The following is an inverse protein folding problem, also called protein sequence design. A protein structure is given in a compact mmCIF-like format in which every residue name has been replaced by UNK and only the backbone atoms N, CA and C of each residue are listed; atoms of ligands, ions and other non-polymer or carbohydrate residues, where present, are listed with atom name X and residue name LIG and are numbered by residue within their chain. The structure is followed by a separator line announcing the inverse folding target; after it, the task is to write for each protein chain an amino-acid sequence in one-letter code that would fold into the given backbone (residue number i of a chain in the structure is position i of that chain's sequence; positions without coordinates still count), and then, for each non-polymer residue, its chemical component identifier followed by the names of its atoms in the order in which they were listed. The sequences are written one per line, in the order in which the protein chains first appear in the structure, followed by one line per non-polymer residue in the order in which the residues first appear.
data_IF_485647226457
#
_entry.id   IF_485647226457
#
_cell.length_a   1.000
_cell.length_b   1.000
_cell.length_c   1.000
_cell.angle_alpha   90.00
_cell.angle_beta   90.00
_cell.angle_gamma   90.00
#
_symmetry.space_group_name_H-M   'P 1'
#
loop_
_entity.id
_entity.type
_entity.pdbx_description
1 polymer ?
#
# COMPACT_ATOMS: atom_id res chain seq x y z
N UNK A 1 4.14 -29.77 -0.04
CA UNK A 1 3.58 -28.42 0.96
C UNK A 1 3.14 -27.51 -0.33
N UNK A 2 2.14 -26.66 -0.46
CA UNK A 2 1.86 -25.58 -0.82
C UNK A 2 2.39 -24.75 -0.89
N UNK A 3 3.86 -24.38 -1.60
CA UNK A 3 4.39 -23.20 -1.38
C UNK A 3 3.66 -21.89 -1.79
N UNK A 4 3.61 -21.62 -0.53
CA UNK A 4 2.92 -20.06 -0.74
C UNK A 4 3.95 -19.01 -1.73
N UNK A 5 3.06 -17.86 -2.45
CA UNK A 5 4.18 -17.38 -4.19
C UNK A 5 3.64 -16.06 -3.13
N UNK A 6 4.37 -15.01 -4.10
CA UNK A 6 4.60 -13.53 -3.64
C UNK A 6 5.05 -13.24 -5.30
N UNK A 7 3.80 -11.54 -5.25
CA UNK A 7 4.89 -11.47 -6.64
C UNK A 7 5.47 -10.00 -6.55
N UNK A 8 6.70 -9.63 -7.16
CA UNK A 8 7.49 -8.57 -6.69
C UNK A 8 7.27 -8.01 -7.90
N UNK A 9 6.79 -6.60 -8.21
CA UNK A 9 7.34 -5.80 -9.56
C UNK A 9 7.88 -4.68 -9.40
N UNK A 10 8.76 -4.54 -10.09
CA UNK A 10 9.76 -2.75 -10.19
C UNK A 10 9.78 -2.28 -11.45
N UNK A 11 10.30 -1.06 -11.25
CA UNK A 11 10.29 -0.12 -12.51
C UNK A 11 10.48 1.25 -12.01
N UNK A 12 10.91 2.16 -13.65
CA UNK A 12 11.29 3.52 -13.28
C UNK A 12 10.46 3.89 -14.33
N UNK A 13 9.54 4.89 -13.61
CA UNK A 13 8.53 5.53 -15.25
C UNK A 13 8.91 7.13 -15.86
N UNK A 14 8.75 7.52 -16.62
CA UNK A 14 9.33 8.71 -17.31
C UNK A 14 9.67 9.86 -16.36
N UNK A 15 10.79 10.87 -16.45
CA UNK A 15 10.77 11.68 -15.42
C UNK A 15 10.90 12.78 -15.71
N UNK A 16 10.43 13.46 -16.76
CA UNK A 16 9.79 15.09 -17.15
C UNK A 16 8.25 15.13 -16.72
N UNK A 17 8.75 16.43 -16.30
CA UNK A 17 7.44 16.99 -15.13
C UNK A 17 6.42 17.30 -16.16
N UNK A 18 6.48 17.57 -17.31
CA UNK A 18 5.63 18.08 -18.12
C UNK A 18 4.49 16.86 -18.68
N UNK A 19 5.10 15.90 -18.50
CA UNK A 19 4.41 14.46 -19.21
C UNK A 19 3.99 13.45 -17.77
N UNK A 20 2.72 14.11 -17.32
CA UNK A 20 2.14 13.69 -15.94
C UNK A 20 1.42 13.09 -17.15
N UNK A 21 0.78 12.87 -17.79
CA UNK A 21 0.20 11.78 -18.77
C UNK A 21 0.90 10.66 -19.46
N UNK A 22 2.26 10.84 -19.77
CA UNK A 22 2.76 9.46 -20.20
C UNK A 22 3.37 9.03 -18.75
N UNK A 23 3.09 9.73 -17.66
CA UNK A 23 3.59 8.44 -16.70
C UNK A 23 2.17 7.92 -15.95
N UNK A 24 1.13 8.79 -15.87
CA UNK A 24 0.29 7.91 -15.87
C UNK A 24 -0.08 6.76 -16.77
N UNK A 25 -0.18 6.75 -18.13
CA UNK A 25 -0.54 6.15 -18.70
C UNK A 25 0.67 4.45 -18.79
N UNK A 26 2.17 4.70 -18.05
CA UNK A 26 2.67 3.74 -18.27
C UNK A 26 2.87 3.33 -17.05
N UNK A 27 1.78 3.78 -16.04
CA UNK A 27 1.47 3.01 -14.93
C UNK A 27 0.18 2.49 -15.01
N UNK A 28 -0.76 2.48 -15.83
CA UNK A 28 -1.95 1.81 -16.76
C UNK A 28 -1.58 0.91 -16.93
N UNK A 29 -0.38 0.74 -18.14
CA UNK A 29 -0.29 -0.48 -18.74
C UNK A 29 0.49 -1.09 -17.38
N UNK A 30 1.31 -0.77 -16.72
CA UNK A 30 1.66 -1.68 -15.89
C UNK A 30 1.24 -2.47 -14.92
N UNK A 31 0.19 -1.56 -14.71
CA UNK A 31 -0.80 -2.99 -13.47
C UNK A 31 -1.31 -3.58 -14.63
N UNK A 32 -1.71 -3.12 -16.02
CA UNK A 32 -2.80 -3.97 -16.57
C UNK A 32 -1.70 -5.54 -16.92
N UNK A 33 -0.41 -5.33 -16.96
CA UNK A 33 0.19 -6.29 -17.52
C UNK A 33 0.75 -7.06 -16.47
N UNK A 34 0.98 -6.29 -15.05
CA UNK A 34 0.95 -7.46 -14.26
C UNK A 34 -0.29 -8.30 -13.91
N UNK A 35 -1.59 -8.19 -14.16
CA UNK A 35 -2.51 -8.81 -14.16
C UNK A 35 -2.40 -9.42 -14.53
N UNK A 36 -2.15 -9.51 -16.49
CA UNK A 36 -2.17 -10.18 -17.01
C UNK A 36 -0.83 -11.29 -16.79
N UNK A 37 0.20 -11.00 -16.38
CA UNK A 37 1.17 -12.04 -16.21
C UNK A 37 0.60 -13.27 -14.96
N UNK A 38 0.34 -12.61 -13.84
CA UNK A 38 -0.13 -13.11 -12.55
C UNK A 38 -1.59 -14.04 -13.13
N UNK A 39 -2.52 -13.68 -14.40
CA UNK A 39 -3.58 -14.21 -14.54
C UNK A 39 -2.99 -15.67 -15.92
N UNK A 40 -1.58 -15.45 -16.23
CA UNK A 40 -1.42 -16.35 -17.78
C UNK A 40 -0.34 -17.19 -16.74
N UNK A 41 0.29 -16.85 -15.26
CA UNK A 41 1.08 -17.83 -14.54
C UNK A 41 0.14 -19.02 -13.59
N UNK A 42 -0.85 -18.38 -13.47
CA UNK A 42 -2.16 -19.33 -12.88
C UNK A 42 -2.28 -20.18 -14.24
N UNK A 43 -2.97 -20.02 -15.47
CA UNK A 43 -3.72 -20.33 -16.04
C UNK A 43 -1.96 -21.90 -16.70
N UNK A 44 -1.47 -21.20 -17.37
CA UNK A 44 -0.09 -21.97 -17.56
C UNK A 44 0.34 -23.06 -16.62
N UNK A 45 0.17 -22.80 -15.25
CA UNK A 45 0.91 -23.90 -14.46
C UNK A 45 -0.26 -24.71 -13.80
N UNK A 46 -1.31 -24.86 -14.39
CA UNK A 46 -2.34 -25.70 -14.28
C UNK A 46 -3.34 -25.23 -13.02
N UNK A 47 -2.85 -24.36 -12.51
CA UNK A 47 -3.69 -23.69 -11.18
C UNK A 47 -4.51 -22.92 -11.06
N UNK A 48 -5.29 -23.05 -12.55
CA UNK A 48 -6.87 -22.56 -13.34
C UNK A 48 -8.03 -22.00 -11.95
N UNK A 49 -7.81 -22.82 -10.91
CA UNK A 49 -8.95 -22.85 -9.50
C UNK A 49 -8.65 -21.82 -8.81
N UNK A 50 -7.49 -21.56 -8.94
CA UNK A 50 -6.70 -20.21 -8.20
C UNK A 50 -7.34 -19.27 -8.38
N UNK A 51 -7.61 -18.24 -7.58
CA UNK A 51 -8.33 -16.44 -8.19
C UNK A 51 -6.70 -15.67 -8.01
N UNK A 52 -6.31 -15.09 -9.54
CA UNK A 52 -5.29 -13.95 -9.50
C UNK A 52 -5.34 -13.18 -8.54
N UNK A 53 -6.33 -12.30 -7.84
CA UNK A 53 -6.85 -11.98 -6.59
C UNK A 53 -5.82 -12.43 -5.36
N UNK A 54 -5.45 -13.44 -5.35
CA UNK A 54 -5.35 -14.32 -4.47
C UNK A 54 -3.85 -14.28 -3.88
N UNK A 55 -2.89 -13.59 -4.80
CA UNK A 55 -1.35 -13.59 -5.13
C UNK A 55 -1.33 -12.21 -4.28
N UNK A 56 -0.56 -12.46 -3.56
CA UNK A 56 -0.07 -11.33 -2.92
C UNK A 56 0.98 -10.45 -3.75
N UNK A 57 0.77 -8.93 -4.21
CA UNK A 57 1.76 -8.35 -4.76
C UNK A 57 2.38 -7.13 -4.16
N UNK A 58 3.57 -6.85 -4.52
CA UNK A 58 4.64 -5.81 -3.85
C UNK A 58 5.12 -4.72 -5.11
N UNK A 59 4.31 -4.03 -5.66
CA UNK A 59 5.10 -2.76 -7.01
C UNK A 59 5.56 -1.80 -6.38
N UNK A 60 6.93 -1.53 -6.67
CA UNK A 60 7.82 -0.56 -6.15
C UNK A 60 8.72 0.20 -6.99
N UNK A 61 9.06 1.45 -6.75
CA UNK A 61 10.02 2.20 -7.58
C UNK A 61 10.03 3.14 -8.02
N UNK A 62 10.47 4.10 -8.91
CA UNK A 62 10.34 5.31 -8.95
C UNK A 62 9.60 5.78 -9.86
N UNK A 63 8.36 6.39 -9.85
CA UNK A 63 7.19 6.57 -10.42
C UNK A 63 7.82 8.10 -10.79
N UNK A 64 8.30 9.19 -10.90
CA UNK A 64 8.93 10.06 -11.26
C UNK A 64 7.90 11.19 -10.81
N UNK A 65 6.58 10.78 -9.69
CA UNK A 65 5.39 11.42 -9.45
C UNK A 65 5.19 11.65 -8.33
N UNK A 66 4.72 13.12 -7.29
CA UNK A 66 4.47 13.01 -6.39
C UNK A 66 3.06 12.53 -6.13
N UNK A 67 2.79 12.56 -4.33
CA UNK A 67 2.26 12.24 -3.68
C UNK A 67 0.54 11.95 -3.84
N UNK A 68 0.43 13.42 -4.36
CA UNK A 68 -0.98 14.08 -5.14
C UNK A 68 -1.49 14.07 -6.73
N UNK A 69 -0.52 13.33 -7.39
CA UNK A 69 -0.62 12.98 -8.30
C UNK A 69 -1.37 11.63 -9.38
N UNK A 70 -2.08 11.51 -10.03
CA UNK A 70 -3.47 10.68 -10.61
C UNK A 70 -2.09 9.32 -10.95
N UNK A 71 -1.00 9.36 -10.65
CA UNK A 71 -0.57 8.28 -10.75
C UNK A 71 -0.59 7.49 -9.50
N UNK A 72 -0.25 8.21 -8.23
CA UNK A 72 -0.46 7.73 -6.89
C UNK A 72 -1.51 7.64 -6.58
N UNK A 73 -2.63 8.34 -7.12
CA UNK A 73 -4.49 7.90 -6.54
C UNK A 73 -5.08 7.05 -7.30
N UNK A 74 -4.51 6.53 -8.71
CA UNK A 74 -4.62 5.26 -9.62
C UNK A 74 -4.57 4.35 -8.74
N UNK A 75 -3.06 4.14 -8.44
CA UNK A 75 -2.74 3.16 -7.68
C UNK A 75 -3.27 3.03 -6.35
N UNK A 76 -3.24 3.51 -5.71
CA UNK A 76 -4.25 3.87 -3.89
C UNK A 76 -5.49 3.74 -4.22
N UNK A 77 -6.51 4.56 -5.08
CA UNK A 77 -8.11 3.78 -5.10
C UNK A 77 -8.35 2.49 -5.90
N UNK A 78 -7.38 2.20 -6.85
CA UNK A 78 -7.92 1.77 -7.91
C UNK A 78 -8.52 2.20 -9.16
N UNK A 79 -8.61 3.04 -9.22
CA UNK A 79 -9.17 3.53 -10.75
C UNK A 79 -8.64 5.40 -10.55
N UNK A 80 -8.95 5.79 -11.73
CA UNK A 80 -9.00 7.11 -12.36
C UNK A 80 -9.67 7.56 -13.48
N UNK A 81 -10.07 8.92 -13.37
CA UNK A 81 -11.30 9.02 -14.38
C UNK A 81 -10.52 9.94 -15.69
N UNK A 82 -11.09 9.37 -17.21
CA UNK A 82 -10.24 10.09 -18.25
C UNK A 82 -10.28 11.45 -18.32
N UNK A 83 -11.23 12.05 -17.50
CA UNK A 83 -10.66 13.70 -17.11
C UNK A 83 -9.90 13.99 -16.22
N UNK A 84 -9.49 13.20 -15.78
CA UNK A 84 -8.27 13.48 -14.97
C UNK A 84 -7.09 14.32 -15.42
N UNK A 85 -7.11 15.46 -14.35
CA UNK A 85 -5.74 16.50 -15.08
C UNK A 85 -4.72 16.21 -15.49
N UNK A 86 -4.13 15.39 -14.34
CA UNK A 86 -2.49 14.64 -15.36
C UNK A 86 -3.03 14.07 -16.45
N UNK A 87 -3.77 13.26 -17.46
CA UNK A 87 -4.19 13.47 -18.92
C UNK A 87 -4.21 14.46 -19.51
N UNK A 88 -3.57 15.86 -18.96
CA UNK A 88 -3.44 17.31 -19.73
C UNK A 88 -4.50 17.52 -21.01
N UNK A 89 -5.74 17.39 -20.77
CA UNK A 89 -6.77 17.39 -21.75
C UNK A 89 -6.83 16.58 -22.64
N UNK A 90 -6.15 15.60 -22.89
CA UNK A 90 -6.01 14.64 -23.80
C UNK A 90 -6.77 12.54 -23.51
N UNK A 91 -7.08 12.50 -22.01
CA UNK A 91 -8.15 11.70 -21.84
C UNK A 91 -9.11 11.42 -23.05
N UNK A 92 -9.91 12.04 -23.25
CA UNK A 92 -10.95 11.84 -23.79
C UNK A 92 -10.21 11.56 -25.52
N UNK A 93 -9.71 11.78 -25.61
CA UNK A 93 -8.35 11.74 -27.21
C UNK A 93 -7.65 10.38 -27.00
N UNK A 94 -6.96 9.73 -25.93
CA UNK A 94 -6.66 8.49 -26.00
C UNK A 94 -7.82 7.25 -26.24
N UNK A 95 -7.52 5.87 -27.32
CA UNK A 95 -8.36 5.01 -27.48
C UNK A 95 -7.74 4.03 -26.39
N UNK A 96 -8.25 4.30 -25.14
CA UNK A 96 -8.12 3.45 -24.23
C UNK A 96 -8.72 1.83 -24.32
N UNK A 97 -9.76 1.88 -24.95
CA UNK A 97 -10.92 1.26 -25.25
C UNK A 97 -10.01 -0.05 -26.03
N UNK A 98 -9.17 0.38 -27.32
CA UNK A 98 -8.47 -0.08 -28.37
C UNK A 98 -6.80 -0.63 -28.43
N UNK A 99 -6.89 -0.36 -26.87
CA UNK A 99 -5.30 -0.20 -26.71
C UNK A 99 -5.26 -2.05 -26.14
N UNK A 100 -4.66 -2.68 -26.73
CA UNK A 100 -4.82 -4.39 -26.44
C UNK A 100 -3.82 -4.50 -24.73
N UNK A 101 -3.04 -3.80 -24.59
CA UNK A 101 -2.48 -3.89 -23.43
C UNK A 101 -3.10 -3.61 -22.52
N UNK A 102 -4.78 -2.66 -22.47
CA UNK A 102 -5.70 -2.10 -21.02
C UNK A 102 -6.55 -3.31 -21.60
N UNK A 103 -7.16 -4.18 -20.88
CA UNK A 103 -8.36 -4.86 -21.32
C UNK A 103 -9.40 -4.17 -21.32
N UNK A 104 -11.05 -4.43 -21.92
CA UNK A 104 -11.75 -3.85 -21.88
C UNK A 104 -12.42 -3.48 -20.60
N UNK A 105 -12.29 -4.71 -19.68
CA UNK A 105 -12.75 -4.86 -18.43
C UNK A 105 -11.74 -3.97 -17.40
N UNK A 106 -11.37 -3.06 -17.41
CA UNK A 106 -10.26 -1.48 -17.47
C UNK A 106 -10.78 -0.73 -17.70
N UNK A 107 -12.11 -0.68 -18.26
CA UNK A 107 -12.36 0.81 -18.38
C UNK A 107 -13.97 0.18 -18.36
N UNK A 108 -14.95 1.54 -18.16
CA UNK A 108 -15.90 1.04 -17.44
C UNK A 108 -16.76 3.13 -17.26
N UNK A 109 -17.45 3.89 -17.68
CA UNK A 109 -17.75 4.77 -17.66
C UNK A 109 -17.04 6.05 -17.60
N UNK A 110 -16.30 5.99 -18.52
CA UNK A 110 -14.81 6.78 -18.35
C UNK A 110 -13.99 6.37 -16.87
N UNK A 111 -14.19 5.37 -16.50
CA UNK A 111 -13.31 5.43 -15.61
C UNK A 111 -12.18 4.47 -15.78
N UNK A 112 -10.56 4.80 -15.55
CA UNK A 112 -9.68 3.48 -15.87
C UNK A 112 -9.57 2.76 -14.41
N UNK A 113 -9.85 1.43 -14.25
CA UNK A 113 -9.46 0.46 -12.89
C UNK A 113 -8.18 -0.34 -13.24
N UNK A 114 -7.71 -0.82 -11.99
CA UNK A 114 -6.75 -2.52 -11.72
C UNK A 114 -7.74 -3.01 -10.79
N UNK A 115 -7.40 -4.06 -10.64
CA UNK A 115 -7.64 -5.14 -9.90
C UNK A 115 -6.78 -5.12 -8.46
N UNK A 116 -5.52 -4.50 -8.36
CA UNK A 116 -4.75 -4.70 -7.08
C UNK A 116 -5.54 -3.93 -5.91
N UNK A 117 -5.83 -4.07 -5.05
CA UNK A 117 -6.27 -3.40 -3.82
C UNK A 117 -5.34 -2.49 -2.63
N UNK A 118 -3.90 -1.69 -3.02
CA UNK A 118 -2.78 -1.78 -2.82
C UNK A 118 -3.11 -1.02 -1.48
N UNK A 119 -2.46 -0.38 -0.38
CA UNK A 119 -1.58 0.39 0.18
C UNK A 119 -0.27 0.81 -0.20
N UNK A 120 0.18 2.35 0.51
CA UNK A 120 1.17 2.51 0.28
C UNK A 120 2.41 2.34 2.01
N UNK A 121 3.59 2.09 2.01
CA UNK A 121 4.15 2.09 3.12
C UNK A 121 4.85 3.53 3.76
N UNK A 122 4.63 4.48 2.69
CA UNK A 122 5.19 5.81 3.23
C UNK A 122 3.88 6.62 3.06
N UNK A 123 2.72 6.58 3.79
CA UNK A 123 1.59 7.23 3.63
C UNK A 123 1.46 9.03 3.65
N UNK A 124 1.77 9.54 4.87
CA UNK A 124 2.04 10.95 4.96
C UNK A 124 3.77 11.45 6.16
N UNK A 125 3.88 12.54 5.59
CA UNK A 125 4.83 12.99 6.75
C UNK A 125 4.76 12.81 8.23
N UNK A 126 3.71 12.75 8.75
CA UNK A 126 3.28 13.01 10.40
C UNK A 126 3.03 11.37 10.28
N UNK A 127 3.17 10.63 9.86
CA UNK A 127 2.60 8.70 10.19
C UNK A 127 4.55 8.23 9.77
N UNK A 128 4.87 8.68 8.81
CA UNK A 128 5.90 8.15 7.90
C UNK A 128 7.24 8.60 8.32
N UNK A 129 7.21 9.88 8.85
CA UNK A 129 8.42 10.68 8.87
C UNK A 129 8.99 9.98 7.31
N UNK A 130 8.98 10.72 6.16
CA UNK A 130 9.62 10.69 4.91
C UNK A 130 8.77 12.14 4.13
N UNK A 131 10.04 13.08 4.37
CA UNK A 131 9.94 13.77 2.84
C UNK A 131 9.79 14.29 1.52
N UNK A 132 10.86 13.32 1.47
CA UNK A 132 11.24 13.77 0.01
C UNK A 132 12.26 11.93 0.09
N UNK A 133 12.03 11.47 -1.82
CA UNK A 133 13.25 9.78 -1.75
C UNK A 133 14.31 11.04 -2.47
N UNK A 134 13.98 11.80 -3.09
CA UNK A 134 14.88 12.22 -4.22
C UNK A 134 15.37 13.92 -3.46
N UNK A 135 16.49 14.05 -3.70
CA UNK A 135 16.90 15.00 -2.85
C UNK A 135 18.18 16.01 -3.83
N UNK A 136 17.80 16.72 -4.44
CA UNK A 136 18.67 17.47 -4.85
C UNK A 136 18.43 19.35 -4.26
N UNK A 137 19.47 19.71 -5.35
CA UNK A 137 19.66 21.32 -5.30
C UNK A 137 17.87 21.95 -5.30
N UNK A 138 17.48 21.66 -6.76
CA UNK A 138 16.48 22.31 -7.48
C UNK A 138 15.16 21.30 -7.22
N UNK A 139 15.28 19.88 -7.16
CA UNK A 139 13.77 19.50 -6.72
C UNK A 139 14.32 18.82 -5.22
N UNK A 140 13.46 19.12 -4.39
CA UNK A 140 12.65 17.30 -3.43
C UNK A 140 11.53 17.20 -3.13
N UNK A 141 11.33 16.08 -3.26
CA UNK A 141 9.95 15.30 -3.64
C UNK A 141 9.76 13.65 -2.65
N UNK A 142 8.61 13.38 -2.79
CA UNK A 142 8.53 11.90 -2.72
C UNK A 142 8.65 11.37 -4.09
N UNK A 143 8.80 10.70 -4.74
CA UNK A 143 8.64 10.50 -6.16
C UNK A 143 9.04 8.54 -6.41
N UNK A 144 9.77 7.96 -5.18
CA UNK A 144 9.94 6.63 -4.65
C UNK A 144 8.73 5.61 -4.25
N UNK A 145 8.22 4.92 -4.19
CA UNK A 145 7.18 3.96 -3.63
C UNK A 145 7.46 2.83 -3.28
N UNK A 146 6.74 2.07 -2.15
CA UNK A 146 7.08 0.63 -2.23
C UNK A 146 4.83 0.56 -2.08
N UNK A 147 4.39 0.09 -2.71
CA UNK A 147 3.03 -0.15 -3.04
C UNK A 147 3.36 -2.02 -2.69
N UNK A 148 1.88 -1.99 -1.81
CA UNK A 148 1.60 -3.94 -1.41
C UNK A 148 0.04 -3.91 -1.58
N UNK A 149 -0.24 -4.93 -1.45
CA UNK A 149 -1.93 -5.66 -1.90
C UNK A 149 -1.99 -5.96 -0.17
N UNK A 150 -2.84 -4.85 0.55
CA UNK A 150 -3.27 -4.77 1.44
C UNK A 150 -4.45 -6.07 2.41
N UNK A 151 -5.13 -6.49 1.36
CA UNK A 151 -5.45 -7.55 2.32
C UNK A 151 -4.59 -9.02 2.24
N UNK A 152 -3.37 -8.54 1.86
CA UNK A 152 -2.45 -9.91 2.08
C UNK A 152 -1.33 -9.61 2.57
N UNK A 153 -1.02 -8.00 2.91
CA UNK A 153 0.45 -8.08 3.69
C UNK A 153 0.00 -7.14 4.91
N UNK A 154 0.64 -7.02 5.73
CA UNK A 154 0.73 -6.20 6.72
C UNK A 154 1.74 -5.05 7.03
N UNK A 155 2.16 -4.07 7.19
CA UNK A 155 3.30 -2.99 7.42
C UNK A 155 3.27 -3.45 9.05
N UNK A 156 4.67 -3.63 9.40
CA UNK A 156 5.29 -3.28 11.02
C UNK A 156 5.99 -2.72 11.13
N UNK A 157 6.38 -1.85 9.73
CA UNK A 157 7.07 -0.61 9.81
C UNK A 157 8.37 -0.28 8.81
N UNK A 158 8.83 0.78 9.19
CA UNK A 158 9.13 1.42 7.75
C UNK A 158 10.76 2.29 8.46
N UNK A 159 11.93 2.40 7.35
CA UNK A 159 13.22 3.06 7.84
C UNK A 159 12.64 4.43 7.47
N UNK A 160 13.17 5.23 8.56
CA UNK A 160 12.80 6.60 8.66
C UNK A 160 14.01 7.71 8.23
N UNK A 161 13.60 8.52 7.88
CA UNK A 161 13.94 9.71 6.86
C UNK A 161 15.47 10.24 8.13
N UNK A 162 16.43 10.54 7.29
CA UNK A 162 17.73 10.55 8.14
C UNK A 162 16.67 12.59 8.76
N UNK A 163 17.28 12.90 9.97
CA UNK A 163 16.63 14.30 10.39
C UNK A 163 17.25 15.00 9.93
N UNK A 164 16.44 16.50 9.60
CA UNK A 164 16.55 17.29 8.21
C UNK A 164 17.71 18.29 9.15
N UNK A 165 17.70 18.36 10.02
CA UNK A 165 18.75 19.36 11.35
C UNK A 165 19.99 18.50 10.72
N UNK A 166 20.21 17.27 11.14
CA UNK A 166 21.55 17.00 10.33
C UNK A 166 21.85 17.27 8.90
N UNK A 167 21.26 17.30 7.77
CA UNK A 167 21.97 18.14 6.70
C UNK A 167 21.81 19.34 6.49
N UNK A 168 20.90 20.37 7.36
CA UNK A 168 21.39 21.55 8.15
C UNK A 168 22.50 21.80 8.91
N UNK A 169 23.06 21.14 9.55
CA UNK A 169 24.04 20.90 10.08
C UNK A 169 25.79 20.62 9.80
N UNK A 170 25.42 19.71 8.48
CA UNK A 170 26.29 19.67 7.55
C UNK A 170 26.55 20.36 6.16
N UNK A 171 25.25 20.91 6.44
CA UNK A 171 25.00 21.82 5.29
C UNK A 171 25.05 21.44 3.53
N UNK A 172 25.02 20.37 4.33
CA UNK A 172 24.23 19.65 2.61
C UNK A 172 22.93 20.31 2.21
N UNK A 173 23.16 20.79 0.68
CA UNK A 173 21.94 21.08 -0.03
C UNK A 173 21.46 20.20 -1.20
N UNK A 174 22.02 19.29 -1.17
CA UNK A 174 21.49 17.98 -2.14
C UNK A 174 22.75 16.81 -2.26
N UNK A 175 21.85 15.98 -2.91
CA UNK A 175 22.77 14.58 -2.88
C UNK A 175 22.58 14.53 -4.38
N UNK A 176 23.55 13.58 -4.79
CA UNK A 176 24.81 12.94 -4.50
C UNK A 176 25.75 13.49 -3.74
N UNK A 177 26.24 13.00 -2.79
CA UNK A 177 27.22 14.20 -1.22
C UNK A 177 28.51 12.92 -1.77
N UNK A 178 29.97 13.62 -0.60
CA UNK A 178 30.78 12.50 -0.29
C UNK A 178 30.27 11.58 0.75
N UNK A 179 28.69 11.69 1.46
CA UNK A 179 28.11 11.03 2.26
C UNK A 179 26.89 10.02 1.67
N UNK A 180 26.28 10.41 0.38
CA UNK A 180 25.60 9.68 -0.17
C UNK A 180 25.92 9.30 -1.82
N UNK A 181 25.79 8.21 -1.94
CA UNK A 181 26.34 7.49 -3.28
C UNK A 181 25.14 8.08 -4.27
N UNK A 182 24.02 8.12 -4.03
CA UNK A 182 22.86 8.83 -5.38
C UNK A 182 21.84 9.80 -4.78
N UNK A 183 21.33 10.59 -5.56
CA UNK A 183 20.63 11.93 -5.24
C UNK A 183 18.96 11.07 -4.72
N UNK A 184 18.75 9.66 -4.16
CA UNK A 184 17.40 9.10 -3.86
C UNK A 184 18.07 8.63 -3.01
N UNK A 185 16.72 8.45 -1.74
CA UNK A 185 17.33 7.55 -0.42
C UNK A 185 16.53 6.37 -0.73
N UNK A 186 17.29 5.56 -0.33
CA UNK A 186 16.33 4.06 -0.26
C UNK A 186 15.61 3.99 0.68
N UNK A 187 14.09 3.32 0.51
CA UNK A 187 13.21 2.59 0.76
C UNK A 187 13.74 1.87 1.33
N UNK A 188 12.48 1.11 3.02
CA UNK A 188 13.09 -0.14 3.43
C UNK A 188 12.03 0.23 4.16
N UNK A 189 11.22 -1.48 4.18
CA UNK A 189 10.33 -1.63 4.92
C UNK A 189 9.86 -3.17 5.24
N UNK A 190 9.26 -3.38 6.46
CA UNK A 190 9.33 -5.29 7.05
C UNK A 190 7.88 -4.92 7.00
N UNK A 191 7.32 -6.18 6.29
CA UNK A 191 5.93 -6.75 5.59
C UNK A 191 6.00 -8.13 6.35
N UNK A 192 4.35 -7.82 6.76
CA UNK A 192 4.31 -9.46 7.32
C UNK A 192 3.00 -10.11 6.29
N UNK A 193 2.99 -11.47 5.96
CA UNK A 193 2.18 -11.93 4.89
C UNK A 193 1.45 -12.51 5.64
N UNK A 194 0.03 -11.82 5.87
CA UNK A 194 -1.13 -12.77 6.42
C UNK A 194 -1.36 -13.90 6.08
N UNK A 195 -1.85 -14.77 7.08
CA UNK A 195 -2.03 -16.12 6.84
C UNK A 195 -3.66 -16.64 6.29
N UNK A 196 -3.78 -16.88 4.80
CA UNK A 196 -4.98 -16.98 4.66
C UNK A 196 -5.94 -17.78 5.18
N UNK A 197 -7.12 -16.85 5.78
CA UNK A 197 -8.63 -18.08 6.54
C UNK A 197 -8.85 -18.79 5.63
N UNK A 198 -8.77 -20.31 6.05
CA UNK A 198 -9.70 -21.14 4.72
C UNK A 198 -11.12 -20.26 4.56
N UNK A 199 -11.68 -20.67 3.03
CA UNK A 199 -12.84 -20.00 3.04
C UNK A 199 -13.89 -21.20 3.88
N UNK A 200 -14.36 -21.20 5.05
CA UNK A 200 -15.11 -21.95 5.51
C UNK A 200 -15.36 -22.11 7.18
N UNK A 201 -14.52 -20.57 7.82
CA UNK A 201 -15.21 -20.93 9.16
C UNK A 201 -16.47 -19.58 9.02
N UNK A 202 -17.50 -19.92 8.86
CA UNK A 202 -18.99 -19.18 9.26
C UNK A 202 -18.92 -19.43 10.71
N UNK A 203 -18.90 -18.54 11.35
CA UNK A 203 -18.97 -18.87 12.65
C UNK A 203 -20.26 -18.46 12.75
N UNK A 204 -21.28 -19.16 12.99
CA UNK A 204 -23.00 -18.86 13.41
C UNK A 204 -22.87 -18.55 14.94
N UNK A 205 -22.57 -17.32 14.73
CA UNK A 205 -23.25 -16.27 15.84
C UNK A 205 -24.68 -17.07 16.37
N UNK A 206 -25.01 -18.10 16.58
CA UNK A 206 -26.17 -18.62 17.44
C UNK A 206 -26.41 -17.29 18.40
N UNK A 207 -27.00 -16.18 17.82
CA UNK A 207 -27.73 -15.28 18.60
C UNK A 207 -29.60 -15.89 19.35
N UNK A 208 -29.26 -16.38 20.81
CA UNK A 208 -30.10 -17.09 21.58
C UNK A 208 -30.90 -15.77 21.76
N UNK A 209 -32.73 -16.43 21.00
CA UNK A 209 -33.47 -15.71 21.24
C UNK A 209 -33.93 -15.41 22.62
N UNK A 210 -34.19 -14.12 23.00
CA UNK A 210 -34.93 -14.12 24.61
C UNK A 210 -35.88 -13.12 24.33
N UNK A 211 -36.96 -14.00 23.97
CA UNK A 211 -38.00 -13.25 24.31
C UNK A 211 -38.43 -12.14 25.39
N UNK A 212 -38.71 -11.28 25.36
CA UNK A 212 -39.69 -10.22 26.01
C UNK A 212 -40.79 -10.88 26.43
N UNK A 213 -41.14 -10.57 27.76
CA UNK A 213 -42.49 -10.12 28.20
C UNK A 213 -42.91 -8.64 29.00
N UNK A 214 -43.04 -8.30 28.74
CA UNK A 214 -43.91 -6.84 29.30
C UNK A 214 -45.12 -7.57 30.14
N UNK A 215 -44.73 -6.64 31.57
CA UNK A 215 -46.11 -6.84 32.20
C UNK A 215 -45.44 -6.15 33.72
N UNK A 216 -46.48 -5.17 33.85
CA UNK A 216 -46.39 -4.46 35.11
C UNK A 216 -46.77 -4.86 36.70
N UNK A 217 -46.31 -4.82 37.47
CA UNK A 217 -46.82 -4.50 39.14
C UNK A 217 -45.62 -4.32 40.12
N UNK A 218 -46.12 -2.74 40.74
CA UNK A 218 -46.11 -2.24 42.04
C UNK A 218 -44.96 -3.14 42.68
N UNK A 219 -44.23 -2.62 43.46
CA UNK A 219 -44.38 -1.95 45.20
C UNK A 219 -43.14 -1.75 46.10
N UNK A 220 -43.12 -0.41 46.37
CA UNK A 220 -42.56 -0.25 47.96
C UNK A 220 -41.15 -0.69 48.03
N UNK A 221 -40.35 0.21 48.35
CA UNK A 221 -39.99 0.71 49.82
C UNK A 221 -38.57 0.41 50.08
N UNK A 222 -37.93 2.22 50.22
CA UNK A 222 -36.70 2.17 51.56
C UNK A 222 -35.39 1.66 51.73
N UNK A 223 -34.59 2.03 51.97
CA UNK A 223 -33.27 2.32 52.70
C UNK A 223 -32.04 1.91 52.44
N UNK A 224 -31.00 2.81 52.02
CA UNK A 224 -30.00 2.84 52.65
C UNK A 224 -28.49 2.08 52.59
N UNK A 225 -27.71 2.16 52.84
CA UNK A 225 -26.41 1.76 53.53
C UNK A 225 -25.46 0.93 52.68
N UNK A 226 -23.94 1.60 52.00
CA UNK A 226 -23.06 1.04 52.53
C UNK A 226 -22.61 -0.21 52.90
N UNK A 227 -21.66 -0.65 51.80
CA UNK A 227 -20.54 -1.65 52.29
C UNK A 227 -19.69 -1.71 51.42
N UNK A 228 -18.13 -1.67 51.69
CA UNK A 228 -17.14 -1.91 51.29
C UNK A 228 -16.82 -2.99 51.59
N UNK A 229 -16.57 -4.04 50.88
CA UNK A 229 -15.93 -5.64 51.31
C UNK A 229 -14.60 -5.72 50.40
N UNK A 230 -13.51 -5.94 50.43
CA UNK A 230 -12.53 -6.25 50.08
C UNK A 230 -12.48 -8.13 50.32
N UNK A 231 -12.12 -8.70 49.63
CA UNK A 231 -11.10 -9.85 49.90
C UNK A 231 -10.42 -10.66 48.69
N UNK A 232 -9.53 -10.47 48.64
CA UNK A 232 -8.14 -11.07 47.50
C UNK A 232 -8.69 -12.81 48.03
N UNK A 233 -8.71 -13.75 47.19
CA UNK A 233 -7.82 -14.69 47.05
C UNK A 233 -7.62 -15.71 45.70
N UNK A 234 -6.40 -15.35 45.71
CA UNK A 234 -5.63 -16.73 45.10
C UNK A 234 -6.14 -17.99 44.02
N UNK A 235 -5.38 -17.85 42.50
CA UNK A 235 -4.88 -18.78 42.73
C UNK A 235 -4.36 -19.04 41.28
N UNK A 236 -2.91 -19.71 40.85
CA UNK A 236 -2.56 -19.50 39.96
C UNK A 236 -2.89 -20.62 38.54
N UNK A 237 -2.59 -20.18 37.24
CA UNK A 237 -2.40 -21.47 36.38
C UNK A 237 -1.93 -20.44 35.23
N UNK A 238 0.01 -20.85 35.71
CA UNK A 238 0.46 -20.99 34.80
C UNK A 238 0.15 -21.66 33.57
N UNK A 239 -0.04 -21.36 32.42
CA UNK A 239 0.05 -22.33 30.93
C UNK A 239 1.28 -21.74 30.21
N UNK A 240 2.29 -22.72 29.83
CA UNK A 240 3.20 -22.60 29.03
C UNK A 240 2.83 -21.55 27.51
N UNK A 241 4.20 -21.58 27.03
CA UNK A 241 3.76 -20.36 25.94
C UNK A 241 4.31 -21.79 24.94
N UNK A 242 3.15 -21.80 23.99
CA UNK A 242 2.82 -22.46 23.17
C UNK A 242 2.89 -21.96 21.77
N UNK A 243 4.06 -21.91 21.11
CA UNK A 243 4.35 -21.66 19.34
C UNK A 243 3.72 -20.21 18.39
N UNK A 244 4.17 -19.70 18.39
CA UNK A 244 4.41 -18.33 17.55
C UNK A 244 4.26 -19.43 16.39
N UNK A 245 3.08 -19.33 15.34
CA UNK A 245 3.08 -19.60 13.71
C UNK A 245 4.59 -19.23 13.04
N UNK A 246 5.29 -19.92 12.53
CA UNK A 246 6.29 -18.85 11.63
C UNK A 246 5.77 -17.83 10.89
N UNK A 247 5.87 -16.75 11.30
CA UNK A 247 5.44 -15.42 10.72
C UNK A 247 6.31 -15.23 9.74
N UNK A 248 6.20 -15.36 7.99
CA UNK A 248 7.41 -14.70 7.08
C UNK A 248 7.80 -12.82 7.53
N UNK A 249 8.76 -12.39 7.97
CA UNK A 249 8.57 -11.17 7.43
C UNK A 249 9.83 -11.59 6.48
N UNK A 250 9.69 -10.00 5.60
CA UNK A 250 10.82 -9.79 4.45
C UNK A 250 10.75 -8.40 4.94
N UNK A 251 12.06 -7.98 4.29
CA UNK A 251 12.75 -6.73 3.67
C UNK A 251 13.04 -6.71 2.56
N UNK A 252 12.17 -5.50 2.14
CA UNK A 252 12.13 -5.04 0.74
C UNK A 252 13.00 -3.84 0.54
N UNK A 253 14.21 -3.85 -0.05
CA UNK A 253 14.98 -2.34 -0.67
C UNK A 253 14.51 -1.77 -1.61
N UNK A 254 14.59 -0.46 -2.47
CA UNK A 254 14.18 -0.51 -3.42
C UNK A 254 15.53 1.03 -3.50
N UNK A 255 15.92 0.82 -4.53
CA UNK A 255 17.64 1.42 -5.03
C UNK A 255 17.14 2.39 -6.41
N UNK A 256 17.13 3.41 -6.57
CA UNK A 256 17.24 4.55 -7.86
C UNK A 256 19.06 4.15 -7.87
N UNK A 257 18.85 3.79 -9.65
CA UNK A 257 20.47 4.03 -9.95
C UNK A 257 20.74 5.26 -10.64
N UNK A 258 21.77 5.89 -10.73
CA UNK A 258 21.68 7.00 -11.20
C UNK A 258 21.12 7.13 -12.86
N UNK A 259 20.35 8.35 -13.02
CA UNK A 259 19.79 8.98 -14.01
C UNK A 259 21.04 9.84 -14.41
N UNK A 260 20.96 9.88 -15.86
CA UNK A 260 21.87 11.06 -16.61
C UNK A 260 21.34 12.01 -16.98
N UNK A 261 21.15 13.19 -15.71
CA UNK A 261 20.44 14.39 -15.85
C UNK A 261 20.65 15.29 -17.88
N UNK A 262 19.67 15.04 -18.71
CA UNK A 262 19.72 16.51 -19.16
C UNK A 262 19.35 17.16 -18.94
N UNK A 263 19.83 18.47 -19.00
CA UNK A 263 19.84 19.77 -17.82
C UNK A 263 18.23 20.07 -18.27
N UNK A 264 17.19 20.16 -17.46
CA UNK A 264 15.78 21.12 -17.70
C UNK A 264 15.84 22.01 -16.40
N UNK A 265 15.69 23.28 -16.65
CA UNK A 265 15.43 24.44 -15.75
C UNK A 265 13.83 24.56 -15.25
N UNK A 266 13.76 24.04 -14.16
CA UNK A 266 12.05 24.43 -14.13
C UNK A 266 11.93 26.01 -13.68
N UNK A 267 11.04 26.36 -15.27
CA UNK A 267 10.84 27.46 -14.80
C UNK A 267 9.68 27.82 -13.84
N UNK A 268 8.87 29.18 -12.97
CA UNK A 268 7.92 29.28 -11.57
C UNK A 268 6.82 29.42 -12.39
#
# INVERSE_FOLDING_TARGET
MNKRKLCVSTGHIHWDPEYSDVKLIQTLFWSSELWNYIRNYYKSGNMSHLNPSDMPVILCGDFNSLPQSGVVDYLIKGEVERSHVDFRDFGDKYLFNEWSAIQEEFVENDVLKHRFNFDRAYKDEHESGLKWTNYTYDFRGIIDYIFFSKEHLNLLGNLKQIPESWFEQQKIVGAPHVHFNSDHFSLLVELELKNQSSPGAITQNFSSISQQPNSAINSNSTNSSSNINTNNNLRQNCNPLNNSPNNLSAAITTTAYPSYRGQSTWSS
#
